data_IF_717233107429
#
_entry.id   IF_717233107429
#
_cell.length_a   1.000
_cell.length_b   1.000
_cell.length_c   1.000
_cell.angle_alpha   90.00
_cell.angle_beta   90.00
_cell.angle_gamma   90.00
#
_symmetry.space_group_name_H-M   'P 1'
#
loop_
_entity.id
_entity.type
_entity.pdbx_description
1 polymer ?
#
# COMPACT_ATOMS: atom_id res chain seq x y z
N UNK A 1 3.86 18.65 -18.35
CA UNK A 1 2.60 19.22 -17.28
C UNK A 1 1.55 18.39 -17.28
N UNK A 2 1.14 17.84 -16.35
CA UNK A 2 0.17 16.50 -16.25
C UNK A 2 -0.46 17.65 -15.05
N UNK A 3 -1.43 18.53 -15.00
CA UNK A 3 -2.23 18.75 -13.81
C UNK A 3 -3.09 17.70 -13.65
N UNK A 4 -3.12 17.17 -12.49
CA UNK A 4 -4.03 16.34 -12.40
C UNK A 4 -3.84 15.36 -10.71
N UNK A 5 -4.40 15.25 -10.11
CA UNK A 5 -4.13 15.52 -8.97
C UNK A 5 -3.07 16.03 -7.55
N UNK A 6 -2.59 17.02 -7.96
CA UNK A 6 -1.82 17.89 -7.14
C UNK A 6 -0.64 16.56 -6.45
N UNK A 7 -0.68 15.76 -7.33
CA UNK A 7 0.97 14.69 -7.12
C UNK A 7 1.55 14.77 -8.57
N UNK A 8 2.99 14.96 -8.19
CA UNK A 8 3.78 14.96 -9.75
C UNK A 8 5.36 15.23 -9.10
N UNK A 9 5.99 14.78 -9.77
CA UNK A 9 7.47 14.80 -9.97
C UNK A 9 8.23 16.15 -10.42
N UNK A 10 8.72 17.40 -9.80
CA UNK A 10 8.69 18.51 -10.23
C UNK A 10 10.08 18.18 -9.57
N UNK A 11 11.10 19.03 -10.41
CA UNK A 11 12.68 19.27 -10.33
C UNK A 11 13.78 17.55 -9.24
N UNK A 12 12.79 16.45 -9.69
CA UNK A 12 13.53 15.33 -9.00
C UNK A 12 13.00 15.25 -7.83
N UNK A 13 11.76 15.97 -7.21
CA UNK A 13 11.29 15.86 -5.63
C UNK A 13 9.70 15.25 -6.01
N UNK A 14 9.02 14.38 -5.49
CA UNK A 14 7.67 13.99 -5.47
C UNK A 14 6.98 15.34 -4.17
N UNK A 15 6.28 15.89 -5.41
CA UNK A 15 5.23 16.82 -4.42
C UNK A 15 3.80 16.51 -4.60
N UNK A 16 3.41 16.23 -3.77
CA UNK A 16 2.08 16.07 -3.25
C UNK A 16 1.00 17.45 -2.38
N UNK A 17 0.39 18.07 -3.04
CA UNK A 17 -0.48 18.84 -2.53
C UNK A 17 0.10 20.18 -2.51
N UNK A 18 1.19 20.47 -3.25
CA UNK A 18 2.33 21.32 -2.96
C UNK A 18 3.81 21.28 -1.94
N UNK A 19 3.71 19.77 -1.32
CA UNK A 19 4.70 19.60 -0.08
C UNK A 19 5.59 18.51 -1.11
N UNK A 20 6.59 18.57 -0.72
CA UNK A 20 7.89 17.66 -0.76
C UNK A 20 7.67 16.53 0.03
N UNK A 21 7.43 15.36 -0.37
CA UNK A 21 7.31 14.02 0.47
C UNK A 21 8.64 13.43 0.17
N UNK A 22 9.06 13.07 -2.05
CA UNK A 22 10.43 12.66 -1.49
C UNK A 22 11.31 13.47 -2.38
N UNK A 23 12.93 13.41 -2.14
CA UNK A 23 13.50 13.67 -2.76
C UNK A 23 14.28 13.28 -3.46
N UNK A 24 14.99 13.80 -4.73
CA UNK A 24 16.09 12.98 -5.51
C UNK A 24 15.23 11.67 -6.10
N UNK A 25 14.10 11.85 -6.57
CA UNK A 25 13.05 10.91 -7.79
C UNK A 25 14.01 10.74 -8.90
N UNK A 26 14.10 9.36 -9.05
CA UNK A 26 14.65 9.21 -9.91
C UNK A 26 14.07 9.29 -11.20
N UNK A 27 14.77 9.60 -12.55
CA UNK A 27 13.81 9.90 -13.88
C UNK A 27 13.44 8.54 -14.33
N UNK A 28 13.49 7.73 -14.11
CA UNK A 28 12.61 6.71 -14.72
C UNK A 28 11.61 6.55 -13.83
N UNK A 29 11.04 6.73 -12.69
CA UNK A 29 9.71 6.54 -11.87
C UNK A 29 9.10 7.38 -12.73
N UNK A 30 7.65 7.31 -12.79
CA UNK A 30 6.56 7.81 -13.59
C UNK A 30 5.44 8.01 -13.00
N UNK A 31 4.78 8.99 -13.21
CA UNK A 31 3.92 9.11 -11.78
C UNK A 31 2.50 9.61 -13.15
N UNK A 32 1.65 9.00 -13.25
CA UNK A 32 0.29 8.60 -13.88
C UNK A 32 -0.80 9.11 -12.89
N UNK A 33 -1.61 9.82 -13.24
CA UNK A 33 -2.61 10.28 -12.55
C UNK A 33 -4.07 9.47 -12.64
N UNK A 34 -4.37 8.87 -11.41
CA UNK A 34 -5.43 7.82 -11.57
C UNK A 34 -6.51 8.20 -12.18
N UNK A 35 -7.12 7.89 -13.53
CA UNK A 35 -7.63 8.45 -14.17
C UNK A 35 -9.81 7.83 -14.01
N UNK A 36 -10.70 8.85 -13.27
CA UNK A 36 -11.94 8.23 -12.65
C UNK A 36 -12.71 9.54 -12.11
N UNK A 37 -14.25 9.25 -12.27
CA UNK A 37 -14.93 10.45 -11.91
C UNK A 37 -14.89 10.20 -10.80
N UNK A 38 -14.21 9.66 -9.61
CA UNK A 38 -14.04 10.01 -8.29
C UNK A 38 -13.25 11.06 -7.60
N UNK A 39 -14.61 11.65 -6.72
CA UNK A 39 -14.05 12.53 -5.71
C UNK A 39 -12.17 13.26 -5.33
N UNK A 40 -11.45 11.95 -5.74
CA UNK A 40 -10.02 12.07 -5.58
C UNK A 40 -8.97 11.97 -6.43
N UNK A 41 -8.05 12.99 -6.00
CA UNK A 41 -6.81 13.31 -6.60
C UNK A 41 -6.17 12.53 -5.96
N UNK A 42 -5.73 11.50 -6.84
CA UNK A 42 -4.54 10.38 -6.84
C UNK A 42 -3.56 9.58 -7.74
N UNK A 43 -2.66 9.10 -7.64
CA UNK A 43 -1.89 9.05 -8.73
C UNK A 43 -1.18 7.94 -8.89
N UNK A 44 -0.67 7.03 -9.72
CA UNK A 44 0.24 5.85 -9.56
C UNK A 44 1.28 6.19 -9.85
N UNK A 45 2.45 5.25 -8.97
CA UNK A 45 3.96 5.39 -9.54
C UNK A 45 4.36 3.98 -10.28
N UNK A 46 4.86 4.30 -11.35
CA UNK A 46 5.44 2.90 -11.79
C UNK A 46 7.06 3.65 -12.21
N UNK A 47 7.80 2.50 -12.79
CA UNK A 47 9.20 2.48 -12.83
C UNK A 47 9.06 2.06 -14.78
N UNK A 48 9.94 3.01 -15.47
CA UNK A 48 10.33 2.89 -16.63
C UNK A 48 11.48 2.66 -16.62
N UNK A 49 11.74 0.59 -16.58
CA UNK A 49 12.98 0.27 -16.93
C UNK A 49 13.03 -0.78 -18.30
N UNK A 50 14.46 -1.55 -18.44
CA UNK A 50 14.21 -2.94 -19.42
C UNK A 50 14.58 -3.59 -18.40
N UNK A 51 15.30 -3.67 -17.02
CA UNK A 51 15.42 -4.90 -16.83
C UNK A 51 14.34 -6.14 -16.56
N UNK A 52 14.75 -7.34 -16.56
CA UNK A 52 14.02 -8.18 -16.44
C UNK A 52 14.31 -9.14 -15.25
N UNK A 53 13.61 -10.03 -14.53
CA UNK A 53 14.13 -10.53 -13.34
C UNK A 53 12.79 -10.76 -12.62
N UNK A 54 12.26 -12.08 -11.69
CA UNK A 54 11.28 -12.69 -10.89
C UNK A 54 11.38 -11.58 -9.31
N UNK A 55 12.69 -10.97 -9.14
CA UNK A 55 12.72 -10.08 -8.33
C UNK A 55 13.38 -9.02 -8.92
N UNK A 56 12.96 -7.83 -8.42
CA UNK A 56 13.66 -5.84 -9.10
C UNK A 56 13.69 -5.35 -7.92
N UNK A 57 14.29 -4.54 -7.45
CA UNK A 57 14.47 -3.29 -6.65
C UNK A 57 14.72 -1.98 -7.38
N UNK A 58 13.77 -0.94 -7.28
CA UNK A 58 14.03 0.68 -8.02
C UNK A 58 13.65 1.45 -6.51
N UNK A 59 14.98 2.54 -6.41
CA UNK A 59 14.76 3.65 -5.35
C UNK A 59 13.82 4.60 -5.99
N UNK A 60 13.23 5.18 -5.14
CA UNK A 60 12.34 6.28 -5.34
C UNK A 60 12.42 7.65 -4.85
N UNK A 61 13.27 7.94 -4.05
CA UNK A 61 14.10 9.36 -3.65
C UNK A 61 13.69 8.78 -1.18
N UNK A 62 14.75 10.00 -1.39
CA UNK A 62 14.55 10.00 0.10
C UNK A 62 13.28 10.48 0.63
N UNK A 63 13.14 9.88 1.53
CA UNK A 63 11.65 10.80 2.79
C UNK A 63 12.14 11.84 3.48
N UNK A 64 12.13 13.13 3.05
CA UNK A 64 12.43 14.73 3.35
C UNK A 64 11.79 15.09 3.46
N UNK A 65 11.16 16.24 4.43
CA UNK A 65 9.64 17.14 3.89
C UNK A 65 10.90 18.59 4.06
N UNK A 66 10.46 19.08 2.91
CA UNK A 66 10.20 21.06 2.98
C UNK A 66 8.90 21.21 2.41
N UNK A 67 8.46 22.37 3.02
CA UNK A 67 7.83 23.26 2.62
C UNK A 67 8.44 24.41 1.55
N UNK A 68 7.62 24.42 0.57
CA UNK A 68 8.42 25.46 -0.66
C UNK A 68 8.21 26.73 -0.26
N UNK A 69 7.70 27.05 0.87
CA UNK A 69 7.47 28.41 1.43
C UNK A 69 8.51 28.86 1.85
N UNK A 70 8.58 30.04 1.94
CA UNK A 70 10.70 30.69 1.27
C UNK A 70 11.47 31.71 2.20
N UNK A 71 10.73 31.41 3.22
CA UNK A 71 11.57 31.94 5.07
C UNK A 71 11.88 30.80 6.03
N UNK A 72 11.57 29.35 5.66
CA UNK A 72 12.38 29.03 6.71
C UNK A 72 12.86 27.42 6.47
N UNK A 73 14.22 26.93 6.16
CA UNK A 73 14.61 25.64 5.78
C UNK A 73 15.17 25.14 6.90
N UNK A 74 13.60 24.66 7.86
CA UNK A 74 13.44 23.79 8.82
C UNK A 74 13.83 22.69 8.23
N UNK A 75 14.97 22.16 7.96
CA UNK A 75 14.68 20.20 8.06
C UNK A 75 13.48 19.64 9.13
N UNK A 76 12.58 19.49 8.76
CA UNK A 76 11.85 18.19 9.25
C UNK A 76 11.29 17.15 8.96
N UNK A 77 11.60 16.20 9.34
CA UNK A 77 11.77 14.63 9.52
C UNK A 77 10.51 14.58 8.97
N UNK A 78 9.87 13.42 7.89
CA UNK A 78 8.20 13.02 7.77
C UNK A 78 8.13 12.25 8.98
N UNK A 79 6.89 12.51 9.35
CA UNK A 79 6.67 11.37 10.14
C UNK A 79 5.84 10.06 9.78
N UNK A 80 6.23 8.96 10.05
CA UNK A 80 5.05 7.64 9.23
C UNK A 80 4.99 6.45 9.99
N UNK A 81 3.94 6.14 9.35
CA UNK A 81 3.01 4.47 9.99
C UNK A 81 3.47 3.62 8.68
N UNK A 82 3.63 2.71 9.17
CA UNK A 82 3.87 1.98 7.78
C UNK A 82 3.17 0.58 8.16
N UNK A 83 2.81 -0.81 7.18
CA UNK A 83 2.56 -1.99 7.75
C UNK A 83 3.03 -2.87 6.69
N UNK A 84 4.21 -3.72 7.51
CA UNK A 84 5.08 -4.68 7.12
C UNK A 84 4.55 -6.14 7.54
N UNK A 85 5.22 -6.81 6.53
CA UNK A 85 4.79 -8.18 6.73
C UNK A 85 6.43 -8.86 7.58
N UNK A 86 6.01 -9.21 8.58
CA UNK A 86 7.43 -9.90 9.53
C UNK A 86 7.12 -11.57 9.35
N UNK A 87 6.09 -12.15 9.14
CA UNK A 87 6.05 -13.51 8.99
C UNK A 87 5.04 -13.84 8.40
N UNK A 88 5.60 -14.98 7.17
CA UNK A 88 4.17 -15.24 6.11
C UNK A 88 3.01 -14.82 6.33
N UNK A 89 1.88 -15.12 7.81
CA UNK A 89 1.00 -15.08 7.81
C UNK A 89 0.35 -13.37 8.81
N UNK A 90 1.21 -12.66 9.28
CA UNK A 90 1.54 -11.80 10.11
C UNK A 90 1.73 -10.42 9.38
N UNK A 91 1.36 -9.32 9.80
CA UNK A 91 1.53 -8.20 9.75
C UNK A 91 1.47 -7.54 11.01
N UNK A 92 2.30 -6.84 11.19
CA UNK A 92 2.51 -5.43 12.29
C UNK A 92 2.75 -4.39 11.54
N UNK A 93 2.61 -3.18 12.94
CA UNK A 93 3.28 -1.38 12.37
C UNK A 93 4.69 -1.39 12.73
N UNK A 94 4.82 -0.36 12.19
CA UNK A 94 6.35 0.82 12.97
C UNK A 94 6.25 1.96 12.05
N UNK A 95 6.38 2.89 13.32
CA UNK A 95 6.70 4.36 12.91
C UNK A 95 7.80 4.90 13.03
N UNK A 96 8.07 5.37 12.24
CA UNK A 96 9.87 6.58 12.32
C UNK A 96 9.72 7.56 11.57
N UNK A 97 10.71 7.88 11.32
CA UNK A 97 11.05 9.45 10.52
C UNK A 97 11.88 9.27 9.69
N UNK A 98 12.74 8.74 9.40
CA UNK A 98 13.65 7.58 8.45
C UNK A 98 13.22 6.43 7.58
N UNK A 99 13.46 7.09 6.37
CA UNK A 99 13.35 5.84 4.64
C UNK A 99 14.31 4.75 5.56
N UNK A 100 15.55 4.67 5.85
CA UNK A 100 15.83 3.62 6.16
C UNK A 100 15.24 2.67 7.86
N UNK A 101 14.04 3.36 7.59
CA UNK A 101 13.70 2.34 9.33
C UNK A 101 12.70 1.75 8.54
N UNK A 102 12.10 1.67 7.38
CA UNK A 102 10.98 0.95 6.46
C UNK A 102 10.96 -0.17 6.53
N UNK A 103 10.23 -1.31 7.03
CA UNK A 103 11.09 -2.87 7.18
C UNK A 103 10.77 -3.19 5.58
N UNK A 104 11.44 -4.35 5.08
CA UNK A 104 11.41 -4.90 3.98
C UNK A 104 9.70 -5.82 4.29
N UNK A 105 9.20 -6.02 2.77
CA UNK A 105 7.83 -6.19 2.76
C UNK A 105 6.74 -5.38 3.27
N UNK A 106 7.13 -3.82 3.24
CA UNK A 106 6.21 -2.61 3.14
C UNK A 106 4.79 -2.59 2.51
N UNK A 107 3.82 -2.98 3.06
CA UNK A 107 2.06 -3.40 1.82
C UNK A 107 1.54 -2.12 2.10
N UNK A 108 1.98 -1.25 2.95
CA UNK A 108 1.04 0.14 3.43
C UNK A 108 2.06 1.35 4.08
N UNK A 109 1.94 2.63 3.73
CA UNK A 109 2.90 3.78 4.51
C UNK A 109 1.79 4.83 4.81
N UNK A 110 1.87 5.44 5.70
CA UNK A 110 1.10 6.58 5.38
C UNK A 110 2.57 7.59 6.09
N UNK A 111 2.50 8.81 5.35
CA UNK A 111 3.27 9.80 5.70
C UNK A 111 2.30 10.87 6.17
N UNK A 112 3.15 11.62 7.64
CA UNK A 112 2.22 12.96 7.32
C UNK A 112 3.08 13.95 6.75
N UNK A 113 2.26 14.73 6.05
CA UNK A 113 2.95 15.78 5.40
C UNK A 113 2.25 17.40 5.66
N UNK A 114 2.99 17.68 7.09
CA UNK A 114 3.13 19.03 7.51
C UNK A 114 3.01 19.79 7.53
N UNK A 115 1.95 20.67 6.77
CA UNK A 115 1.88 22.06 6.28
C UNK A 115 3.09 23.23 7.48
N UNK A 116 4.17 23.28 7.41
CA UNK A 116 4.90 23.97 8.17
C UNK A 116 4.86 25.60 8.49
N UNK A 117 3.90 25.97 9.36
CA UNK A 117 4.14 26.74 9.62
C UNK A 117 3.46 27.30 11.30
N UNK A 118 4.29 27.10 12.62
CA UNK A 118 3.89 27.50 14.05
C UNK A 118 3.71 29.13 13.66
N UNK A 119 2.95 29.52 13.18
CA UNK A 119 3.15 31.65 12.78
C UNK A 119 1.96 31.13 11.78
N UNK A 120 0.83 31.45 12.11
CA UNK A 120 -0.45 32.31 11.24
C UNK A 120 -0.88 31.36 10.01
N UNK A 121 -1.66 30.32 10.61
CA UNK A 121 -2.72 29.71 9.89
C UNK A 121 -2.10 28.19 9.97
N UNK A 122 -3.34 27.91 10.80
CA UNK A 122 -3.21 26.00 10.89
C UNK A 122 -4.03 25.88 9.65
N UNK A 123 -3.01 25.47 8.68
CA UNK A 123 -3.35 24.44 7.54
C UNK A 123 -3.06 22.93 8.08
N UNK A 124 -4.50 22.20 7.95
CA UNK A 124 -4.71 20.75 8.70
C UNK A 124 -3.14 20.23 8.18
N UNK A 125 -3.23 18.85 9.08
CA UNK A 125 -2.14 17.78 8.73
C UNK A 125 -2.61 17.42 7.17
N UNK A 126 -1.84 17.37 5.75
CA UNK A 126 -2.14 16.51 4.95
C UNK A 126 -1.53 15.22 5.20
N UNK A 127 -2.02 14.04 4.73
CA UNK A 127 -1.56 12.52 5.21
C UNK A 127 -1.77 12.13 3.75
N UNK A 128 -0.53 11.49 3.06
CA UNK A 128 0.14 11.15 1.95
C UNK A 128 0.16 9.40 2.19
N UNK A 129 -0.66 8.76 1.40
CA UNK A 129 -1.21 7.19 1.31
C UNK A 129 -0.04 6.64 0.30
N UNK A 130 0.87 5.77 0.52
CA UNK A 130 1.42 4.83 -0.61
C UNK A 130 0.99 3.78 -0.43
N UNK A 131 -0.23 2.72 -1.24
CA UNK A 131 -0.32 1.98 -1.27
C UNK A 131 -0.20 0.67 -2.22
N UNK A 132 1.09 -0.28 -2.19
CA UNK A 132 1.88 -1.17 -3.36
C UNK A 132 0.74 -1.75 -3.78
N UNK A 133 0.68 -2.38 -4.84
CA UNK A 133 -0.72 -3.03 -5.42
C UNK A 133 0.15 -4.41 -6.26
N UNK A 134 -0.87 -5.12 -6.68
CA UNK A 134 -0.14 -6.12 -7.85
C UNK A 134 -0.67 -5.28 -9.32
N UNK A 135 0.58 -5.98 -10.23
CA UNK A 135 0.56 -5.15 -11.57
C UNK A 135 1.13 -7.01 -12.40
N UNK A 136 -0.29 -6.82 -12.88
CA UNK A 136 -0.01 -8.70 -13.44
C UNK A 136 0.32 -9.73 -12.53
N UNK A 137 1.66 -10.45 -12.78
CA UNK A 137 2.25 -11.40 -11.93
C UNK A 137 2.92 -11.00 -10.64
N UNK A 138 3.45 -9.48 -10.45
CA UNK A 138 4.07 -8.86 -10.41
C UNK A 138 3.71 -8.33 -8.51
N UNK A 139 4.33 -8.31 -7.73
CA UNK A 139 3.67 -7.65 -6.57
C UNK A 139 4.62 -6.56 -6.14
N UNK A 140 4.33 -5.62 -5.89
CA UNK A 140 4.90 -4.30 -5.30
C UNK A 140 4.67 -4.53 -3.82
N UNK A 141 6.10 -4.26 -2.99
CA UNK A 141 6.04 -3.71 -1.91
C UNK A 141 7.11 -2.52 -1.69
N UNK A 142 6.91 -1.73 -0.53
CA UNK A 142 8.16 -1.18 -0.08
C UNK A 142 8.75 -1.54 0.81
N UNK A 143 10.03 -0.61 0.93
CA UNK A 143 11.56 -0.92 1.97
C UNK A 143 12.35 0.36 2.08
N UNK A 144 12.90 0.23 3.09
CA UNK A 144 13.70 1.40 3.41
C UNK A 144 15.23 0.95 2.95
N UNK A 145 16.37 1.47 2.52
CA UNK A 145 17.62 1.25 1.96
C UNK A 145 18.42 1.90 3.38
N UNK A 146 19.94 1.77 2.99
CA UNK A 146 20.77 2.66 4.19
C UNK A 146 21.28 3.48 3.62
N UNK A 147 20.74 4.19 2.43
CA UNK A 147 21.04 5.75 1.90
C UNK A 147 19.58 6.67 2.64
N UNK A 148 18.58 6.09 3.34
CA UNK A 148 17.29 6.67 3.69
C UNK A 148 16.65 7.13 2.88
N UNK A 149 16.38 6.34 1.49
CA UNK A 149 16.01 6.25 0.02
C UNK A 149 14.95 5.29 0.46
N UNK A 150 13.14 5.44 -0.11
CA UNK A 150 12.20 4.28 -0.51
C UNK A 150 12.64 3.69 -1.74
N UNK A 151 12.44 2.41 -1.53
CA UNK A 151 12.59 1.54 -2.43
C UNK A 151 11.11 0.89 -2.90
N UNK A 152 10.59 0.57 -4.24
CA UNK A 152 9.87 -0.36 -4.63
C UNK A 152 10.55 -1.71 -4.63
N UNK A 153 10.30 -2.68 -4.54
CA UNK A 153 10.83 -4.47 -4.36
C UNK A 153 9.44 -5.21 -5.35
N UNK A 154 9.84 -5.31 -6.83
CA UNK A 154 8.64 -6.25 -7.41
C UNK A 154 8.88 -7.73 -7.38
N UNK A 155 7.98 -8.63 -7.08
CA UNK A 155 8.43 -9.89 -7.22
C UNK A 155 7.83 -10.77 -7.98
N UNK A 156 7.91 -11.67 -8.86
CA UNK A 156 6.54 -12.49 -8.94
C UNK A 156 6.27 -13.99 -7.87
N UNK A 157 7.59 -14.06 -7.67
CA UNK A 157 7.48 -15.54 -6.52
C UNK A 157 7.64 -16.54 -7.60
N UNK A 158 7.90 -16.38 -9.08
CA UNK A 158 8.30 -17.48 -9.71
C UNK A 158 9.66 -17.19 -10.81
N UNK A 159 10.48 -17.66 -10.98
CA UNK A 159 12.09 -17.29 -12.11
C UNK A 159 11.52 -17.35 -13.03
N UNK A 160 10.62 -18.21 -13.56
CA UNK A 160 10.15 -18.73 -15.17
C UNK A 160 9.45 -17.14 -15.64
N UNK A 161 8.40 -16.44 -14.53
CA UNK A 161 8.01 -14.96 -14.57
C UNK A 161 9.07 -13.83 -14.39
N UNK A 162 9.90 -13.55 -15.33
CA UNK A 162 11.17 -12.50 -15.39
C UNK A 162 10.21 -10.97 -16.52
N UNK A 163 9.02 -11.17 -16.59
CA UNK A 163 8.88 -9.58 -17.46
C UNK A 163 7.72 -8.91 -16.35
N UNK A 164 8.03 -7.79 -16.81
CA UNK A 164 6.75 -6.77 -15.82
C UNK A 164 6.53 -5.68 -16.16
N UNK A 165 5.63 -5.01 -16.61
CA UNK A 165 5.15 -3.58 -17.10
C UNK A 165 5.69 -2.31 -16.54
N UNK A 166 4.98 -2.59 -15.13
CA UNK A 166 5.95 -1.48 -14.36
C UNK A 166 5.26 -0.17 -14.18
N UNK A 167 3.78 -0.17 -14.54
CA UNK A 167 3.54 0.84 -15.03
C UNK A 167 2.38 1.43 -13.88
N UNK A 168 2.02 0.80 -12.97
CA UNK A 168 1.14 1.17 -11.32
C UNK A 168 1.64 -0.04 -10.61
N UNK A 169 2.63 0.42 -9.92
CA UNK A 169 2.82 -0.50 -8.51
C UNK A 169 3.03 0.21 -7.20
N UNK A 170 2.78 1.35 -7.15
CA UNK A 170 2.22 2.23 -5.73
C UNK A 170 1.30 3.10 -6.13
N UNK A 171 -0.22 3.34 -5.55
CA UNK A 171 -0.98 3.84 -5.80
C UNK A 171 -1.02 4.99 -4.56
N UNK A 172 -0.65 6.20 -4.79
CA UNK A 172 -0.70 7.08 -3.82
C UNK A 172 -2.13 8.11 -3.94
N UNK A 173 -2.39 8.76 -2.82
CA UNK A 173 -3.46 9.42 -2.51
C UNK A 173 -3.07 10.40 -1.26
N UNK A 174 -3.82 12.12 -1.49
CA UNK A 174 -3.38 12.54 0.03
C UNK A 174 -4.76 13.41 0.42
N UNK A 175 -4.93 13.53 1.60
CA UNK A 175 -5.84 13.85 2.20
C UNK A 175 -5.67 14.35 3.40
N UNK A 176 -6.87 15.21 4.22
CA UNK A 176 -6.70 16.05 6.41
C UNK A 176 -7.00 15.02 6.82
N UNK A 177 -7.64 14.12 6.52
CA UNK A 177 -8.11 12.84 7.66
C UNK A 177 -7.72 11.44 7.39
N UNK A 178 -6.58 10.81 7.78
CA UNK A 178 -5.73 9.68 7.87
C UNK A 178 -6.91 8.48 7.24
N UNK A 179 -7.90 8.48 8.06
CA UNK A 179 -8.92 7.43 7.79
C UNK A 179 -9.83 7.67 6.40
N UNK A 180 -9.94 8.63 5.94
CA UNK A 180 -10.77 8.97 4.98
C UNK A 180 -10.08 8.74 3.22
N UNK A 181 -8.46 9.24 3.84
CA UNK A 181 -7.35 9.08 2.69
C UNK A 181 -7.02 7.97 2.37
N UNK A 182 -7.21 6.73 3.44
CA UNK A 182 -7.08 4.96 3.21
C UNK A 182 -8.08 4.66 2.44
N UNK A 183 -9.69 5.27 3.39
CA UNK A 183 -10.59 4.31 2.49
C UNK A 183 -10.62 4.60 0.94
N UNK A 184 -10.97 6.19 0.66
CA UNK A 184 -10.40 6.66 -0.81
C UNK A 184 -9.30 5.79 -1.58
N UNK A 185 -8.07 5.44 -0.74
CA UNK A 185 -7.37 5.04 -1.73
C UNK A 185 -7.52 3.06 -1.95
N UNK A 186 -7.97 2.09 -1.17
CA UNK A 186 -8.43 1.06 -1.35
C UNK A 186 -9.58 1.13 -1.97
N UNK A 187 -10.78 2.16 -2.36
CA UNK A 187 -11.47 2.73 -3.50
C UNK A 187 -11.38 2.71 -4.88
N UNK A 188 -10.30 3.35 -5.09
CA UNK A 188 -9.78 3.60 -6.00
C UNK A 188 -8.58 2.70 -6.73
N UNK A 189 -8.09 1.65 -6.13
CA UNK A 189 -7.43 0.82 -6.07
C UNK A 189 -8.42 -0.51 -6.56
N UNK A 190 -9.52 -1.02 -5.61
CA UNK A 190 -10.17 -1.46 -6.47
C UNK A 190 -11.03 -1.21 -7.58
N UNK A 191 -11.25 -0.13 -7.61
CA UNK A 191 -11.70 0.77 -8.97
C UNK A 191 -10.59 0.18 -10.58
N UNK A 192 -10.14 0.11 -10.15
CA UNK A 192 -8.16 0.14 -11.25
C UNK A 192 -7.93 -1.71 -11.76
N UNK A 193 -8.10 -2.09 -10.15
CA UNK A 193 -7.55 -3.49 -10.26
C UNK A 193 -8.64 -4.39 -11.00
N UNK A 194 -9.65 -4.21 -10.08
CA UNK A 194 -11.28 -5.02 -10.53
C UNK A 194 -10.84 -6.47 -9.82
N UNK A 195 -10.12 -7.14 -9.37
CA UNK A 195 -9.53 -8.18 -8.60
C UNK A 195 -10.44 -8.38 -7.51
N UNK A 196 -10.64 -7.47 -6.66
CA UNK A 196 -10.99 -7.60 -5.42
C UNK A 196 -12.44 -6.61 -4.91
N UNK A 197 -13.42 -7.10 -3.75
CA UNK A 197 -14.07 -6.00 -3.36
C UNK A 197 -13.52 -5.88 -1.91
N UNK A 198 -14.27 -4.52 -1.45
CA UNK A 198 -14.53 -3.97 0.01
C UNK A 198 -14.94 -5.12 0.82
N UNK A 199 -14.92 -4.97 2.12
CA UNK A 199 -15.45 -6.02 2.85
C UNK A 199 -16.90 -6.41 2.60
N UNK A 200 -17.63 -4.59 3.18
CA UNK A 200 -19.20 -4.82 3.16
C UNK A 200 -19.90 -5.30 1.95
N UNK A 201 -19.38 -5.44 0.89
CA UNK A 201 -19.52 -6.50 -0.59
C UNK A 201 -19.33 -7.51 -0.81
N UNK A 202 -18.61 -8.13 0.05
CA UNK A 202 -17.89 -9.34 0.34
C UNK A 202 -19.13 -10.38 1.32
N UNK A 203 -20.09 -11.52 0.29
CA UNK A 203 -20.69 -12.59 0.44
C UNK A 203 -20.16 -12.95 1.92
N UNK A 204 -20.86 -12.88 3.27
CA UNK A 204 -20.54 -13.16 4.30
C UNK A 204 -21.11 -14.53 4.04
N UNK A 205 -19.85 -15.67 4.00
CA UNK A 205 -20.36 -17.06 4.40
C UNK A 205 -20.76 -17.66 5.33
N UNK A 206 -22.57 -18.15 5.77
CA UNK A 206 -23.02 -18.55 7.04
C UNK A 206 -22.14 -18.89 7.96
N UNK A 207 -21.67 -19.49 9.25
CA UNK A 207 -21.04 -19.89 10.11
C UNK A 207 -21.39 -21.62 9.60
N UNK A 208 -20.66 -22.04 9.58
CA UNK A 208 -20.52 -24.02 9.60
C UNK A 208 -21.10 -23.90 10.98
N UNK A 209 -22.41 -24.33 11.22
CA UNK A 209 -22.28 -24.77 12.87
C UNK A 209 -21.23 -25.68 13.59
N UNK A 210 -20.19 -25.07 13.98
CA UNK A 210 -19.13 -25.22 15.26
C UNK A 210 -19.65 -26.26 16.54
N UNK A 211 -21.06 -26.30 16.28
CA UNK A 211 -21.19 -27.25 17.91
C UNK A 211 -20.60 -28.42 17.35
N UNK A 212 -19.21 -29.11 17.30
CA UNK A 212 -18.51 -30.26 17.38
C UNK A 212 -18.71 -30.71 19.06
N UNK A 213 -19.22 -30.23 19.92
CA UNK A 213 -19.87 -29.99 21.22
C UNK A 213 -20.92 -30.10 21.55
N UNK A 214 -21.32 -31.43 22.19
CA UNK A 214 -22.76 -31.49 23.29
C UNK A 214 -22.61 -31.51 24.39
N UNK A 215 -22.79 -31.59 25.77
CA UNK A 215 -22.69 -31.46 26.71
C UNK A 215 -24.01 -32.78 26.62
N UNK A 216 -23.70 -33.78 27.35
CA UNK A 216 -24.59 -34.77 27.61
C UNK A 216 -24.97 -34.66 29.07
N UNK A 217 -26.64 -34.84 29.78
CA UNK A 217 -27.39 -34.46 30.52
C UNK A 217 -26.62 -34.82 31.87
N UNK A 218 -25.10 -35.67 31.84
CA UNK A 218 -24.29 -35.77 33.03
C UNK A 218 -22.96 -34.73 32.70
N UNK A 219 -23.29 -34.22 32.06
CA UNK A 219 -21.76 -32.97 31.73
C UNK A 219 -21.23 -33.42 31.33
N UNK A 220 -21.05 -34.66 30.38
CA UNK A 220 -19.32 -34.84 29.77
C UNK A 220 -19.58 -34.78 28.56
N UNK A 221 -18.54 -34.64 28.14
CA UNK A 221 -18.13 -33.75 26.65
C UNK A 221 -18.26 -34.80 25.43
N UNK A 222 -18.92 -34.49 24.53
CA UNK A 222 -19.31 -35.57 23.70
C UNK A 222 -18.72 -35.03 22.14
N UNK A 223 -17.61 -35.57 21.69
CA UNK A 223 -17.90 -35.43 20.07
C UNK A 223 -18.64 -36.20 19.29
N UNK A 224 -19.20 -35.61 18.44
CA UNK A 224 -19.86 -36.14 17.22
C UNK A 224 -19.54 -35.61 15.93
N UNK A 225 -18.87 -36.51 15.59
CA UNK A 225 -18.50 -36.98 14.48
C UNK A 225 -19.54 -36.60 12.81
N UNK A 226 -20.55 -35.24 12.63
CA UNK A 226 -20.91 -35.16 11.78
C UNK A 226 -20.76 -35.63 10.14
N UNK A 227 -21.22 -36.90 9.45
CA UNK A 227 -20.87 -37.03 8.10
C UNK A 227 -21.21 -36.08 7.56
N UNK A 228 -20.39 -35.87 6.65
CA UNK A 228 -20.37 -34.85 5.63
C UNK A 228 -21.68 -35.58 4.84
N UNK A 229 -22.64 -35.06 4.49
CA UNK A 229 -23.36 -35.15 3.42
C UNK A 229 -22.94 -34.68 2.51
N UNK A 230 -21.98 -35.25 1.60
CA UNK A 230 -21.36 -34.82 0.37
C UNK A 230 -22.92 -34.96 -0.52
N UNK A 231 -23.15 -33.94 -0.80
CA UNK A 231 -23.70 -34.37 -2.48
C UNK A 231 -22.77 -35.64 -3.45
N UNK A 232 -23.85 -37.13 -3.40
CA UNK A 232 -23.34 -37.60 -4.57
C UNK A 232 -21.74 -37.34 -5.43
N UNK A 233 -20.42 -38.15 -5.19
CA UNK A 233 -20.33 -38.47 -6.60
C UNK A 233 -18.98 -39.42 -6.10
N UNK A 234 -19.26 -40.66 -6.48
CA UNK A 234 -18.01 -41.66 -6.56
C UNK A 234 -16.88 -41.96 -5.58
N UNK A 235 -16.51 -43.32 -5.54
CA UNK A 235 -15.42 -43.87 -4.87
C UNK A 235 -14.22 -43.27 -5.69
N UNK A 236 -13.38 -43.40 -5.26
CA UNK A 236 -12.07 -43.93 -5.71
C UNK A 236 -11.71 -45.30 -4.79
N UNK A 237 -11.06 -45.72 -5.69
CA UNK A 237 -10.17 -47.56 -5.30
C UNK A 237 -8.87 -46.55 -5.07
N UNK A 238 -8.55 -47.28 -4.22
CA UNK A 238 -6.98 -47.53 -4.29
C UNK A 238 -5.91 -47.94 -4.96
#
# INVERSE_FOLDING_TARGET
MTVGAGISVINSDLVVLGHRVLRGVPENVVVTPASGNSLMDGAFIGVSSDQTGSHRVFPLGKLEYSSLSLYLSLKLDLRFMCVFRFKLWWMTQRMGTHGKEIPFETQFLIVEANGGSDLEGHQPASYVVFLPILEGDFRAVLQGNQSNELEICLESGDPTVDQFKGDHLVFVAAGSDPFDVITKAVKAVEQHLQTFSHRERKKVRKPVSTSIFSLDDHGVLRWTLRKWSTGVMGNPVW
#
